data_IF_872776288783
#
_entry.id   IF_872776288783
#
_cell.length_a   1.000
_cell.length_b   1.000
_cell.length_c   1.000
_cell.angle_alpha   90.00
_cell.angle_beta   90.00
_cell.angle_gamma   90.00
#
_symmetry.space_group_name_H-M   'P 1'
#
loop_
_entity.id
_entity.type
_entity.pdbx_description
1 polymer ?
#
# COMPACT_ATOMS: atom_id res chain seq x y z
N UNK A 1 -11.91 10.80 4.00
CA UNK A 1 -11.11 11.41 3.21
C UNK A 1 -11.68 12.03 2.28
N UNK A 2 -11.02 13.64 1.54
CA UNK A 2 -11.01 14.19 -0.06
C UNK A 2 -10.92 12.98 -0.63
N UNK A 3 -11.39 13.26 -1.98
CA UNK A 3 -10.90 12.24 -3.28
C UNK A 3 -10.08 13.13 -3.99
N UNK A 4 -9.55 12.64 -4.91
CA UNK A 4 -8.50 13.66 -5.56
C UNK A 4 -8.15 12.43 -7.10
N UNK A 5 -7.75 12.74 -7.91
CA UNK A 5 -7.29 11.56 -9.16
C UNK A 5 -5.90 10.76 -8.53
N UNK A 6 -6.63 9.76 -8.85
CA UNK A 6 -5.12 8.33 -8.35
C UNK A 6 -5.11 7.75 -9.04
N UNK A 7 -3.44 7.43 -9.22
CA UNK A 7 -3.17 6.46 -10.34
C UNK A 7 -3.53 4.78 -10.00
N UNK A 8 -4.31 4.48 -9.17
CA UNK A 8 -4.18 3.33 -8.59
C UNK A 8 -3.34 2.32 -8.84
N UNK A 9 -2.03 2.93 -9.10
CA UNK A 9 -0.75 1.35 -9.65
C UNK A 9 0.39 2.85 -8.90
N UNK A 10 0.64 2.94 -7.92
CA UNK A 10 1.51 3.84 -7.86
C UNK A 10 2.86 3.57 -6.87
N UNK A 11 3.19 2.10 -7.12
CA UNK A 11 4.37 1.47 -6.35
C UNK A 11 5.59 1.99 -7.06
N UNK A 12 7.03 1.50 -6.08
CA UNK A 12 8.12 2.00 -6.80
C UNK A 12 8.31 1.27 -7.96
N UNK A 13 7.92 0.61 -8.64
CA UNK A 13 8.65 -0.09 -9.92
C UNK A 13 7.85 1.04 -10.80
N UNK A 14 6.67 1.52 -10.32
CA UNK A 14 6.27 2.60 -11.67
C UNK A 14 6.68 3.70 -11.31
N UNK A 15 7.77 3.78 -10.86
CA UNK A 15 8.79 5.12 -10.88
C UNK A 15 9.95 5.17 -10.98
N UNK A 16 10.34 5.74 -12.23
CA UNK A 16 11.62 5.87 -13.02
C UNK A 16 12.88 7.23 -12.44
N UNK A 17 14.04 6.77 -12.03
CA UNK A 17 14.80 7.93 -12.06
C UNK A 17 15.05 8.55 -13.34
N UNK A 18 14.81 9.33 -13.93
CA UNK A 18 15.20 9.85 -15.38
C UNK A 18 16.15 10.76 -15.29
N UNK A 19 17.47 11.10 -15.57
CA UNK A 19 18.05 11.96 -16.11
C UNK A 19 17.61 13.25 -17.18
N UNK A 20 18.00 14.15 -16.48
CA UNK A 20 17.82 15.46 -17.35
C UNK A 20 17.76 15.24 -18.92
N UNK A 21 16.52 15.54 -19.78
CA UNK A 21 16.87 16.16 -21.27
C UNK A 21 16.02 17.34 -21.68
N UNK A 22 16.79 18.34 -22.11
CA UNK A 22 17.01 19.27 -22.54
C UNK A 22 15.98 19.44 -24.50
N UNK A 23 15.26 19.84 -24.38
CA UNK A 23 14.24 21.03 -24.13
C UNK A 23 13.28 20.61 -23.06
N UNK A 24 12.64 18.97 -22.74
CA UNK A 24 11.89 18.58 -22.52
C UNK A 24 11.94 18.49 -21.00
N UNK A 25 13.09 18.01 -20.34
CA UNK A 25 13.43 18.53 -18.41
C UNK A 25 14.88 18.95 -18.47
N UNK A 26 15.40 19.97 -17.86
CA UNK A 26 16.35 20.83 -17.87
C UNK A 26 17.54 20.00 -16.53
N UNK A 27 16.47 19.17 -15.76
CA UNK A 27 16.65 18.53 -14.07
C UNK A 27 16.41 17.04 -14.34
N UNK A 28 17.04 16.21 -13.49
CA UNK A 28 17.01 14.91 -13.34
C UNK A 28 15.46 15.03 -12.76
N UNK A 29 14.19 14.10 -13.40
CA UNK A 29 12.90 13.97 -13.02
C UNK A 29 12.55 12.69 -12.43
N UNK A 30 11.57 12.43 -12.07
CA UNK A 30 10.98 10.99 -11.75
C UNK A 30 9.64 11.12 -12.83
N UNK A 31 9.77 10.29 -13.53
CA UNK A 31 9.22 9.66 -14.93
C UNK A 31 7.92 8.49 -13.76
N UNK A 32 6.82 8.65 -14.28
CA UNK A 32 5.57 7.65 -13.98
C UNK A 32 5.39 6.67 -14.93
N UNK A 33 4.86 6.06 -14.99
CA UNK A 33 3.95 5.11 -15.84
C UNK A 33 2.95 4.32 -15.30
N UNK A 34 1.91 3.95 -16.41
CA UNK A 34 1.15 2.97 -15.97
C UNK A 34 -0.19 3.29 -15.41
N UNK A 35 -0.32 4.42 -15.35
CA UNK A 35 -1.43 5.59 -15.01
C UNK A 35 -2.67 5.66 -16.08
N UNK A 36 -3.28 4.28 -17.01
CA UNK A 36 -4.31 4.29 -17.39
C UNK A 36 -5.50 3.96 -16.69
N UNK A 37 -5.60 3.71 -15.94
CA UNK A 37 -6.25 3.15 -14.98
C UNK A 37 -6.68 3.73 -13.73
N UNK A 38 -6.22 5.46 -14.15
CA UNK A 38 -6.02 6.21 -13.01
C UNK A 38 -7.12 6.70 -13.11
N UNK A 39 -8.19 6.85 -11.93
CA UNK A 39 -9.61 6.92 -11.13
C UNK A 39 -9.88 8.57 -10.35
N UNK A 40 -10.83 9.04 -9.90
CA UNK A 40 -10.99 9.42 -8.74
C UNK A 40 -11.54 8.70 -7.27
N UNK A 41 -10.52 9.01 -6.58
CA UNK A 41 -10.34 7.86 -5.24
C UNK A 41 -9.79 8.74 -4.27
N UNK A 42 -9.49 8.05 -3.37
CA UNK A 42 -8.97 8.73 -1.71
C UNK A 42 -7.83 8.78 -1.78
N UNK A 43 -7.57 10.38 -1.38
CA UNK A 43 -6.19 11.20 -1.43
C UNK A 43 -5.02 9.98 -0.56
N UNK A 44 -5.49 9.06 0.14
CA UNK A 44 -4.15 8.14 0.82
C UNK A 44 -3.89 6.98 -0.12
N UNK A 45 -4.33 6.72 -1.23
CA UNK A 45 -4.50 5.41 -1.93
C UNK A 45 -2.94 5.02 -2.76
N UNK A 46 -2.59 6.63 -2.83
CA UNK A 46 -1.54 6.19 -4.14
C UNK A 46 0.03 6.34 -2.72
N UNK A 47 -0.84 7.06 -2.02
CA UNK A 47 0.48 7.66 -0.89
C UNK A 47 1.14 6.13 0.15
N UNK A 48 -0.76 5.20 0.27
CA UNK A 48 -0.14 3.65 0.66
C UNK A 48 0.32 3.12 -0.32
N UNK A 49 0.14 3.35 -1.36
CA UNK A 49 0.75 2.35 -2.62
C UNK A 49 2.20 2.40 -2.72
N UNK A 50 2.78 3.90 -2.27
CA UNK A 50 4.18 3.95 -2.37
C UNK A 50 5.35 3.56 -0.90
N UNK A 51 4.39 4.01 0.16
CA UNK A 51 4.81 3.89 1.57
C UNK A 51 4.51 2.53 2.03
N UNK A 52 3.56 1.35 1.76
CA UNK A 52 2.81 0.54 2.18
C UNK A 52 3.32 -0.43 0.87
N UNK A 53 4.27 -0.59 0.07
CA UNK A 53 4.56 -0.97 -1.38
C UNK A 53 4.37 -2.98 -0.72
N UNK A 54 4.15 -3.82 -1.81
CA UNK A 54 4.19 -5.29 -1.66
C UNK A 54 5.06 -5.56 -1.20
N UNK A 55 6.23 -5.15 -2.32
CA UNK A 55 7.72 -5.47 -2.44
C UNK A 55 8.86 -5.30 -1.17
N UNK A 56 8.67 -3.87 -0.92
CA UNK A 56 9.63 -3.29 0.44
C UNK A 56 9.08 -3.44 1.43
N UNK A 57 9.35 -3.68 2.78
CA UNK A 57 8.94 -3.49 4.50
C UNK A 57 9.70 -2.06 5.10
N UNK A 58 9.23 -0.97 5.16
CA UNK A 58 10.11 0.18 5.89
C UNK A 58 9.53 0.10 7.57
N UNK A 59 10.34 0.32 8.58
CA UNK A 59 9.78 0.95 9.69
C UNK A 59 8.80 1.67 10.09
N UNK A 60 7.99 1.46 10.75
CA UNK A 60 6.53 1.74 11.22
C UNK A 60 6.69 3.61 11.30
N UNK A 61 7.60 3.30 12.06
CA UNK A 61 8.48 5.27 12.33
C UNK A 61 8.28 5.67 10.97
N UNK A 62 9.30 4.89 10.27
CA UNK A 62 9.95 5.63 9.02
C UNK A 62 8.30 6.49 7.83
N UNK A 63 7.27 5.00 8.06
CA UNK A 63 6.24 5.43 7.28
C UNK A 63 5.41 6.57 8.34
N UNK A 64 5.33 6.98 9.28
CA UNK A 64 5.09 7.87 10.28
C UNK A 64 5.71 9.22 9.98
N UNK A 65 6.73 9.15 9.56
CA UNK A 65 7.76 10.50 9.16
C UNK A 65 7.00 11.33 8.20
N UNK A 66 6.70 10.21 6.77
CA UNK A 66 6.87 10.34 5.68
C UNK A 66 5.11 10.75 5.27
N UNK A 67 4.20 10.31 6.18
CA UNK A 67 2.84 10.70 6.48
C UNK A 67 2.96 11.90 6.91
N UNK A 68 3.28 12.65 8.08
CA UNK A 68 3.54 13.96 8.38
C UNK A 68 4.45 14.91 7.50
N UNK A 69 5.43 14.16 6.30
CA UNK A 69 5.78 15.23 5.29
C UNK A 69 4.94 15.44 4.41
N UNK A 70 4.18 14.01 3.72
CA UNK A 70 2.68 14.41 3.30
C UNK A 70 2.16 15.42 3.57
N UNK A 71 1.74 15.08 4.98
CA UNK A 71 0.45 15.74 5.38
C UNK A 71 0.66 17.23 5.87
N UNK A 72 2.18 17.78 6.05
CA UNK A 72 2.88 19.19 5.68
C UNK A 72 2.77 19.86 4.31
N UNK A 73 2.86 18.91 3.23
CA UNK A 73 3.20 19.43 2.35
C UNK A 73 1.90 19.38 1.19
N UNK A 74 1.31 18.67 1.15
CA UNK A 74 -0.12 19.01 0.67
C UNK A 74 -1.67 19.44 1.06
N UNK A 75 -1.86 20.53 0.01
CA UNK A 75 -3.10 21.46 0.54
C UNK A 75 -4.39 20.48 0.91
N UNK A 76 -4.56 19.36 0.52
CA UNK A 76 -5.49 18.44 0.25
C UNK A 76 -5.42 17.44 1.58
N UNK A 77 -4.84 17.17 2.37
CA UNK A 77 -4.41 17.17 3.04
C UNK A 77 -4.73 17.55 4.39
N UNK A 78 -4.64 19.22 4.02
CA UNK A 78 -4.71 20.27 4.97
C UNK A 78 -6.11 20.16 5.50
N UNK A 79 -6.95 19.03 4.86
CA UNK A 79 -8.39 18.88 5.10
C UNK A 79 -9.03 18.60 6.21
N UNK A 80 -7.74 17.31 6.52
CA UNK A 80 -8.05 16.51 7.59
C UNK A 80 -7.05 16.93 8.79
N UNK A 81 -7.53 16.49 9.97
CA UNK A 81 -6.75 16.76 10.85
C UNK A 81 -5.60 14.99 11.30
N UNK A 82 -4.62 15.77 11.95
CA UNK A 82 -3.26 14.48 11.54
C UNK A 82 -4.24 13.17 12.00
N UNK A 83 -4.86 13.01 12.96
CA UNK A 83 -5.62 11.42 13.71
C UNK A 83 -6.42 10.48 12.45
N UNK A 84 -7.21 11.59 11.75
CA UNK A 84 -8.21 11.40 10.93
C UNK A 84 -7.23 11.11 9.48
N UNK A 85 -6.18 11.64 9.11
CA UNK A 85 -5.37 11.03 7.73
C UNK A 85 -4.70 9.95 8.35
N UNK A 86 -4.06 9.80 9.55
CA UNK A 86 -3.23 8.42 9.81
C UNK A 86 -4.27 7.42 10.14
N UNK A 87 -5.61 7.44 10.20
CA UNK A 87 -7.12 6.21 10.20
C UNK A 87 -7.14 6.08 9.13
N UNK A 88 -7.23 6.96 8.37
CA UNK A 88 -7.50 6.66 6.70
C UNK A 88 -6.10 6.11 5.84
N UNK A 89 -5.22 6.01 5.98
CA UNK A 89 -4.17 6.01 5.71
C UNK A 89 -3.79 4.21 6.10
N UNK A 90 -3.79 3.91 7.05
CA UNK A 90 -3.86 2.73 8.17
C UNK A 90 -5.14 1.70 7.26
N UNK A 91 -6.75 2.10 7.18
CA UNK A 91 -7.33 1.75 7.08
C UNK A 91 -7.68 1.42 5.13
N UNK A 92 -7.14 2.30 4.68
CA UNK A 92 -6.39 2.09 3.17
C UNK A 92 -5.66 1.28 3.04
N UNK A 93 -4.33 1.05 3.85
CA UNK A 93 -3.62 -0.26 3.99
C UNK A 93 -4.02 -1.20 4.16
N UNK A 94 -4.94 -1.21 4.83
CA UNK A 94 -5.83 -2.27 5.13
C UNK A 94 -6.65 -3.07 3.71
N UNK A 95 -7.18 -2.02 3.14
CA UNK A 95 -8.34 -2.43 2.33
C UNK A 95 -7.07 -3.06 1.43
N UNK A 96 -6.06 -2.16 0.75
CA UNK A 96 -5.13 -2.58 -0.50
C UNK A 96 -4.48 -3.33 -0.53
N UNK A 97 -4.36 -4.07 1.04
CA UNK A 97 -3.39 -5.47 1.19
C UNK A 97 -4.17 -6.75 1.28
N UNK A 98 -5.24 -6.38 1.77
CA UNK A 98 -6.62 -7.43 1.66
C UNK A 98 -6.68 -7.61 0.09
N UNK A 99 -7.02 -6.88 -0.53
CA UNK A 99 -7.78 -6.90 -2.27
C UNK A 99 -5.92 -7.45 -2.55
N UNK A 100 -4.98 -7.10 -2.69
CA UNK A 100 -3.54 -7.69 -3.44
C UNK A 100 -3.46 -9.12 -3.12
N UNK A 101 -3.74 -9.69 -1.68
CA UNK A 101 -3.43 -10.78 -1.21
C UNK A 101 -4.53 -12.10 -2.02
N UNK A 102 -6.10 -11.15 -2.27
CA UNK A 102 -6.50 -11.54 -3.26
C UNK A 102 -6.28 -12.11 -4.56
N UNK A 103 -5.60 -10.69 -4.82
CA UNK A 103 -5.04 -10.91 -6.31
C UNK A 103 -3.78 -12.07 -6.25
N UNK A 104 -2.73 -12.16 -5.26
CA UNK A 104 -2.00 -12.62 -5.40
C UNK A 104 -2.55 -14.34 -5.20
N UNK A 105 -3.35 -14.26 -4.77
CA UNK A 105 -4.03 -15.91 -4.81
C UNK A 105 -4.90 -16.59 -6.00
N UNK A 106 -5.41 -15.64 -6.51
CA UNK A 106 -5.96 -15.72 -8.07
C UNK A 106 -5.15 -16.12 -9.18
N UNK A 107 -4.13 -15.49 -9.00
CA UNK A 107 -3.06 -15.17 -10.18
C UNK A 107 -2.14 -16.86 -9.52
N UNK A 108 -2.27 -17.28 -8.33
CA UNK A 108 -1.41 -18.69 -8.56
C UNK A 108 -2.38 -19.83 -8.88
N UNK A 109 -3.87 -19.78 -8.50
CA UNK A 109 -4.93 -20.89 -8.38
C UNK A 109 -4.92 -20.73 -10.21
N UNK A 110 -5.30 -19.40 -10.93
CA UNK A 110 -5.90 -19.37 -12.38
C UNK A 110 -4.98 -19.17 -13.31
N UNK A 111 -3.98 -18.43 -13.03
CA UNK A 111 -2.46 -18.56 -14.42
C UNK A 111 -1.60 -19.42 -13.74
N UNK A 112 -1.46 -20.07 -12.81
CA UNK A 112 -0.52 -20.98 -12.21
C UNK A 112 0.92 -20.12 -11.77
N UNK A 113 0.70 -18.48 -11.75
CA UNK A 113 1.92 -18.20 -10.93
C UNK A 113 2.33 -17.92 -9.56
N UNK A 114 2.68 -19.50 -9.15
CA UNK A 114 2.80 -19.58 -7.49
C UNK A 114 3.58 -18.52 -6.78
N UNK A 115 4.87 -18.38 -7.65
CA UNK A 115 5.51 -17.31 -6.90
C UNK A 115 4.93 -15.88 -6.23
N UNK A 116 3.69 -15.25 -6.77
CA UNK A 116 3.10 -14.50 -6.06
C UNK A 116 2.61 -14.41 -4.58
N UNK A 117 2.70 -16.19 -3.92
CA UNK A 117 2.25 -16.45 -3.16
C UNK A 117 3.19 -16.45 -1.52
N UNK A 118 4.46 -16.22 -2.59
CA UNK A 118 5.69 -15.50 -1.51
C UNK A 118 5.10 -14.23 -0.92
N UNK A 119 4.54 -13.06 -1.47
CA UNK A 119 4.12 -11.85 -1.02
C UNK A 119 3.16 -11.86 -0.19
N UNK A 120 2.18 -13.05 0.12
CA UNK A 120 1.29 -12.83 0.82
C UNK A 120 1.31 -12.63 2.11
N UNK A 121 2.37 -13.70 3.17
CA UNK A 121 2.82 -13.33 4.15
C UNK A 121 3.06 -11.86 4.43
N UNK A 122 3.42 -11.29 3.50
CA UNK A 122 4.13 -9.48 3.83
C UNK A 122 2.86 -8.56 4.02
N UNK A 123 2.20 -9.11 3.05
CA UNK A 123 0.25 -8.34 2.60
C UNK A 123 -0.57 -8.60 3.82
N UNK A 124 -0.04 -9.55 4.40
CA UNK A 124 -0.90 -9.75 5.98
C UNK A 124 -0.07 -9.61 7.37
N UNK A 125 0.98 -9.22 7.05
CA UNK A 125 1.96 -8.74 7.64
C UNK A 125 1.31 -7.04 8.26
N UNK A 126 1.23 -6.35 7.12
CA UNK A 126 0.55 -5.11 7.29
C UNK A 126 -1.07 -5.14 7.67
N UNK A 127 -1.20 -5.80 7.26
CA UNK A 127 -3.03 -5.90 7.61
C UNK A 127 -2.85 -6.17 9.10
N UNK A 128 -2.34 -6.84 9.47
CA UNK A 128 -2.55 -7.48 11.24
C UNK A 128 -1.83 -6.24 11.54
N UNK A 129 -1.10 -5.92 11.83
CA UNK A 129 -0.36 -4.61 12.43
C UNK A 129 -0.78 -3.26 12.32
N UNK A 130 -2.05 -3.05 11.07
CA UNK A 130 -3.30 -1.95 10.87
C UNK A 130 -3.94 -2.41 11.90
N UNK A 131 -4.64 -3.67 11.72
CA UNK A 131 -5.79 -4.12 12.92
C UNK A 131 -5.62 -4.03 14.04
N UNK A 132 -4.44 -4.48 14.14
CA UNK A 132 -4.03 -4.53 15.99
C UNK A 132 -4.51 -3.02 16.54
N UNK A 133 -4.12 -1.63 16.03
CA UNK A 133 -4.35 -0.13 16.47
C UNK A 133 -5.59 0.15 16.82
N UNK A 134 -6.85 -0.55 16.01
CA UNK A 134 -8.13 -0.32 16.14
C UNK A 134 -8.81 -1.27 16.68
N UNK A 135 -9.80 -1.15 18.13
CA UNK A 135 -10.05 -2.34 18.83
C UNK A 135 -11.29 -2.81 17.63
N UNK A 136 -11.86 -2.10 16.60
CA UNK A 136 -13.45 -2.70 15.68
C UNK A 136 -12.63 -3.65 15.32
N UNK A 137 -11.36 -3.95 14.76
CA UNK A 137 -10.61 -5.26 14.20
C UNK A 137 -10.35 -5.88 15.39
N UNK A 138 -10.67 -6.19 16.23
CA UNK A 138 -9.77 -6.86 17.10
C UNK A 138 -9.93 -8.34 16.80
N UNK A 139 -11.58 -9.09 16.37
CA UNK A 139 -11.75 -10.22 15.81
C UNK A 139 -11.10 -10.68 14.85
N UNK A 140 -11.30 -9.74 14.05
CA UNK A 140 -10.65 -9.88 12.54
C UNK A 140 -8.90 -10.20 12.79
N UNK A 141 -8.33 -9.36 13.50
CA UNK A 141 -6.50 -9.15 14.10
C UNK A 141 -6.37 -10.76 14.26
N UNK A 142 -6.92 -11.38 15.39
CA UNK A 142 -7.21 -12.51 16.32
C UNK A 142 -6.94 -13.80 15.34
N UNK A 143 -8.52 -13.73 14.55
CA UNK A 143 -8.85 -14.54 13.20
C UNK A 143 -7.47 -14.59 12.38
N UNK A 144 -6.80 -13.57 11.84
CA UNK A 144 -5.48 -13.82 11.35
C UNK A 144 -4.31 -14.29 11.23
N UNK A 145 -4.16 -13.89 12.75
CA UNK A 145 -3.01 -14.14 13.63
C UNK A 145 -2.74 -15.99 14.23
N UNK A 146 -4.04 -16.53 14.72
CA UNK A 146 -4.44 -17.39 15.10
C UNK A 146 -4.81 -18.41 13.91
N UNK A 147 -5.61 -18.34 13.21
CA UNK A 147 -5.92 -19.29 12.35
C UNK A 147 -5.38 -18.73 10.48
N UNK A 148 -5.47 -17.63 9.98
CA UNK A 148 -4.85 -17.74 8.66
C UNK A 148 -3.63 -18.00 8.38
N UNK A 149 -2.91 -16.71 9.31
CA UNK A 149 -1.03 -16.84 9.24
C UNK A 149 -0.67 -18.16 9.25
N UNK A 150 -0.98 -18.89 10.29
CA UNK A 150 -0.64 -19.89 10.02
C UNK A 150 -0.62 -21.35 9.90
N UNK A 151 -1.92 -21.28 8.68
CA UNK A 151 -2.69 -22.50 7.80
C UNK A 151 -1.56 -21.64 6.34
N UNK A 152 -1.49 -20.08 6.44
CA UNK A 152 -0.59 -20.00 5.07
C UNK A 152 1.10 -20.37 5.25
N UNK A 153 1.43 -20.52 6.44
CA UNK A 153 3.23 -20.69 6.31
C UNK A 153 3.29 -22.42 6.60
N UNK A 154 2.22 -22.93 6.75
CA UNK A 154 2.44 -24.55 6.77
C UNK A 154 2.29 -25.02 5.30
N UNK A 155 1.87 -24.36 4.47
CA UNK A 155 1.19 -24.56 2.81
C UNK A 155 2.83 -24.22 2.41
N UNK A 156 3.88 -23.21 2.45
CA UNK A 156 4.67 -22.52 2.13
C UNK A 156 6.23 -23.69 2.70
N UNK A 157 5.86 -24.52 3.54
CA UNK A 157 6.91 -25.04 3.70
C UNK A 157 6.75 -26.60 3.20
N UNK A 158 5.58 -27.28 2.45
CA UNK A 158 5.53 -28.22 1.86
C UNK A 158 5.56 -28.08 0.43
#
# INVERSE_FOLDING_TARGET
>A
QPHVIVHLDYPSRNLMVCPANPPLHDEDFIGIIDFQDAVYGPITYDLVSLLKDCYIQWPRQRVLQWLDYFSTHSQQAALLCQEQLLRDFDLMGMQRHLKAAGIFARLSIRDGKHGYLNDVPRTCDYILQAARVYPEFATFSQWLATTFLPALNKKAAA
#
